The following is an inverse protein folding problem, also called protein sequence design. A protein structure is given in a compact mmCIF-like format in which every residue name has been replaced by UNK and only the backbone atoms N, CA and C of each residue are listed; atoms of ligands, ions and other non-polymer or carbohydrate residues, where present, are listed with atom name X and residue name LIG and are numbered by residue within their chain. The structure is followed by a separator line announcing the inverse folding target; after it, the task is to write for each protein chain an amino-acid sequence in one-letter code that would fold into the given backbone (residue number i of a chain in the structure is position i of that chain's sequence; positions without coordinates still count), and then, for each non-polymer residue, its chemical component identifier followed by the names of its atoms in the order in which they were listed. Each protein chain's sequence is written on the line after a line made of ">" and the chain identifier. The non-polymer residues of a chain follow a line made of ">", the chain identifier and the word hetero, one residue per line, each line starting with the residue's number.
data_IF_446056498549
#
_entry.id   IF_446056498549
#
_cell.length_a   1.000
_cell.length_b   1.000
_cell.length_c   1.000
_cell.angle_alpha   90.00
_cell.angle_beta   90.00
_cell.angle_gamma   90.00
#
_symmetry.space_group_name_H-M   'P 1'
#
loop_
_entity.id
_entity.type
_entity.pdbx_description
1 polymer ?
#
# COMPACT_ATOMS: atom_id res chain seq x y z
N UNK A 1 -4.03 -20.00 14.59
CA UNK A 1 -3.29 -18.70 14.33
C UNK A 1 -4.15 -18.10 13.77
N UNK A 2 -5.11 -16.49 13.93
CA UNK A 2 -5.85 -15.60 13.00
C UNK A 2 -4.53 -15.59 12.27
N UNK A 3 -5.45 -14.86 11.39
CA UNK A 3 -4.99 -13.97 10.53
C UNK A 3 -5.45 -13.18 9.40
N UNK A 4 -5.03 -11.94 9.16
CA UNK A 4 -5.46 -10.87 8.30
C UNK A 4 -5.03 -9.91 7.63
N UNK A 5 -4.46 -10.68 6.53
CA UNK A 5 -3.77 -10.34 5.30
C UNK A 5 -3.72 -9.53 3.82
N UNK A 6 -3.04 -8.97 3.24
CA UNK A 6 -3.57 -8.47 2.29
C UNK A 6 -2.40 -9.00 0.85
N UNK A 7 -2.83 -9.14 -0.39
CA UNK A 7 -1.76 -8.73 -1.51
C UNK A 7 -1.81 -8.03 -2.59
N UNK A 8 -1.02 -7.43 -2.24
CA UNK A 8 -0.92 -5.94 -3.37
C UNK A 8 -0.05 -6.06 -4.53
N UNK A 9 -0.73 -6.03 -6.12
CA UNK A 9 0.32 -6.15 -7.02
C UNK A 9 -0.20 -4.88 -7.93
N UNK A 10 0.83 -3.83 -8.01
CA UNK A 10 0.64 -2.82 -8.86
C UNK A 10 1.16 -2.10 -9.00
N UNK A 11 1.19 -1.03 -9.63
CA UNK A 11 2.20 0.39 -9.53
C UNK A 11 2.34 1.71 -8.18
N UNK A 12 3.37 1.86 -8.62
CA UNK A 12 3.61 3.05 -7.11
C UNK A 12 3.13 4.02 -8.23
N UNK A 13 1.91 4.95 -7.73
CA UNK A 13 1.53 6.56 -8.56
C UNK A 13 2.15 7.78 -6.94
N UNK A 14 2.63 7.39 -5.30
CA UNK A 14 3.11 8.55 -4.93
C UNK A 14 4.05 7.36 -3.78
N UNK A 15 5.35 8.25 -3.16
CA UNK A 15 5.87 8.04 -2.24
C UNK A 15 6.20 8.28 -1.17
N UNK A 16 5.80 8.44 -0.14
CA UNK A 16 6.89 9.39 0.78
C UNK A 16 7.52 8.75 2.08
N UNK A 17 8.56 8.97 2.06
CA UNK A 17 9.49 8.52 3.55
C UNK A 17 9.05 9.81 5.24
N UNK A 18 8.60 9.47 5.57
CA UNK A 18 8.05 9.96 7.30
C UNK A 18 8.87 9.60 8.06
N UNK A 19 9.79 10.84 8.45
CA UNK A 19 10.82 10.09 9.43
C UNK A 19 9.74 9.95 10.85
N UNK A 20 10.44 9.08 11.78
CA UNK A 20 9.64 8.64 13.01
C UNK A 20 10.80 9.01 14.58
N UNK A 21 10.33 8.52 15.67
CA UNK A 21 11.17 8.51 16.51
C UNK A 21 12.56 7.87 16.67
N UNK A 22 13.80 8.19 16.85
CA UNK A 22 14.85 7.32 16.82
C UNK A 22 15.66 6.93 15.39
N UNK A 23 15.53 7.86 14.81
CA UNK A 23 16.13 7.09 13.30
C UNK A 23 15.74 6.42 12.39
N UNK A 24 13.98 6.06 13.00
CA UNK A 24 13.37 5.47 11.99
C UNK A 24 12.50 5.67 11.18
N UNK A 25 12.10 5.14 9.72
CA UNK A 25 11.76 5.82 9.02
C UNK A 25 10.37 4.97 8.56
N UNK A 26 9.24 5.83 8.29
CA UNK A 26 7.97 5.17 7.77
C UNK A 26 8.14 5.12 6.21
N UNK A 27 7.60 4.15 5.14
CA UNK A 27 6.92 4.64 3.84
C UNK A 27 6.00 4.53 3.65
N UNK A 28 5.35 5.45 3.03
CA UNK A 28 3.69 5.35 2.33
C UNK A 28 3.89 5.47 1.20
N UNK A 29 3.60 4.52 0.61
CA UNK A 29 3.26 3.72 -0.78
C UNK A 29 1.93 4.12 -0.95
N UNK A 30 1.52 5.12 -2.30
CA UNK A 30 0.51 4.85 -2.89
C UNK A 30 0.57 4.08 -4.06
N UNK A 31 -0.11 2.85 -3.85
CA UNK A 31 -0.24 1.56 -5.10
C UNK A 31 -1.25 1.50 -5.85
N UNK A 32 -1.48 1.65 -7.14
CA UNK A 32 -2.66 1.74 -7.78
C UNK A 32 -2.82 0.34 -8.68
N UNK A 33 -3.95 -0.14 -8.44
CA UNK A 33 -3.99 -1.63 -8.84
C UNK A 33 -5.59 -1.23 -10.04
N UNK A 34 -4.90 -2.31 -11.25
CA UNK A 34 -6.39 -1.83 -12.48
C UNK A 34 -7.17 -2.94 -13.10
N UNK A 35 -8.08 -2.98 -12.71
CA UNK A 35 -8.99 -3.98 -13.27
C UNK A 35 -9.61 -3.85 -14.96
N UNK A 36 -9.82 -4.20 -15.93
CA UNK A 36 -9.98 -4.42 -17.22
C UNK A 36 -11.47 -5.55 -17.55
N UNK A 37 -12.48 -5.12 -18.34
CA UNK A 37 -13.40 -5.64 -18.25
C UNK A 37 -13.90 -5.69 -19.47
N UNK A 38 -14.32 -6.17 -20.60
CA UNK A 38 -15.14 -6.03 -22.22
C UNK A 38 -16.86 -6.06 -21.63
N UNK A 39 -17.06 -4.51 -22.06
CA UNK A 39 -18.78 -4.03 -21.90
C UNK A 39 -19.60 -5.15 -22.16
N UNK A 40 -20.84 -5.12 -22.74
CA UNK A 40 -21.82 -5.84 -22.94
C UNK A 40 -21.69 -5.16 -24.96
N UNK A 41 -21.14 -4.23 -24.93
CA UNK A 41 -20.74 -3.44 -26.29
C UNK A 41 -19.39 -3.77 -27.26
N UNK A 42 -18.83 -4.23 -26.55
CA UNK A 42 -17.72 -4.78 -26.80
C UNK A 42 -16.21 -4.17 -26.69
N UNK A 43 -16.71 -2.54 -26.04
CA UNK A 43 -15.64 -1.97 -25.55
C UNK A 43 -15.09 -2.67 -24.60
N UNK A 44 -13.69 -2.32 -24.39
CA UNK A 44 -12.53 -2.61 -23.40
C UNK A 44 -12.78 -1.24 -22.03
N UNK A 45 -12.95 -1.83 -20.98
CA UNK A 45 -13.34 -0.38 -19.79
C UNK A 45 -11.91 -0.46 -18.81
N UNK A 46 -11.52 0.01 -18.30
CA UNK A 46 -10.31 0.18 -17.15
C UNK A 46 -10.69 0.52 -15.86
N UNK A 47 -10.62 0.30 -14.60
CA UNK A 47 -11.18 1.23 -13.30
C UNK A 47 -9.43 1.22 -12.61
N UNK A 48 -9.04 2.04 -12.13
CA UNK A 48 -8.27 2.03 -11.28
C UNK A 48 -8.11 2.38 -10.01
N UNK A 49 -7.60 1.30 -9.14
CA UNK A 49 -7.85 1.50 -7.22
C UNK A 49 -6.71 2.36 -6.90
N UNK A 50 -6.64 3.03 -6.04
CA UNK A 50 -5.84 3.25 -5.29
C UNK A 50 -5.47 2.57 -3.70
N UNK A 51 -4.50 2.49 -2.88
CA UNK A 51 -4.25 1.45 -1.94
C UNK A 51 -3.29 2.22 -1.48
N UNK A 52 -3.35 3.05 0.03
CA UNK A 52 -2.41 3.50 0.93
C UNK A 52 -1.69 2.30 1.88
N UNK A 53 0.04 2.29 1.58
CA UNK A 53 0.37 1.00 2.57
C UNK A 53 1.05 1.84 3.29
N UNK A 54 1.31 1.71 4.60
CA UNK A 54 2.02 2.12 5.65
C UNK A 54 3.59 0.57 5.60
N UNK A 55 4.66 0.71 5.20
CA UNK A 55 5.67 -0.10 5.34
C UNK A 55 6.49 0.51 6.74
N UNK A 56 6.82 -0.20 7.71
CA UNK A 56 7.33 0.35 8.88
C UNK A 56 8.44 -0.92 8.98
N UNK A 57 8.93 -1.95 8.56
CA UNK A 57 10.25 -2.43 9.14
C UNK A 57 11.61 -2.00 8.39
N UNK A 58 12.27 -1.77 9.22
CA UNK A 58 13.52 -1.01 8.58
C UNK A 58 14.41 -1.50 7.12
N UNK A 59 14.25 -2.68 6.75
CA UNK A 59 15.09 -3.71 5.79
C UNK A 59 13.96 -3.38 4.77
N UNK A 60 12.68 -2.81 4.60
CA UNK A 60 11.91 -2.96 3.91
C UNK A 60 11.51 -1.65 3.54
N UNK A 61 11.79 -0.46 4.32
CA UNK A 61 11.84 0.93 4.12
C UNK A 61 13.18 1.12 3.40
N UNK A 62 14.10 0.65 3.98
CA UNK A 62 15.53 0.79 3.20
C UNK A 62 15.11 0.49 1.63
N UNK A 63 15.21 -0.43 1.16
CA UNK A 63 14.81 -1.13 0.14
C UNK A 63 14.08 -0.42 -0.99
N UNK A 64 12.73 0.34 -0.31
CA UNK A 64 12.15 1.19 -0.93
C UNK A 64 13.11 2.65 -1.28
N UNK A 65 13.74 3.53 -0.37
CA UNK A 65 14.03 4.29 -0.52
C UNK A 65 15.32 4.05 -1.55
N UNK A 66 15.97 3.01 -1.68
CA UNK A 66 17.21 2.89 -2.78
C UNK A 66 16.51 2.26 -3.93
N UNK A 67 15.63 1.86 -3.97
CA UNK A 67 14.94 0.48 -5.32
C UNK A 67 13.65 1.22 -6.09
N UNK A 68 12.67 1.99 -5.25
CA UNK A 68 11.29 2.24 -5.73
C UNK A 68 11.25 3.83 -6.15
N UNK A 69 10.37 4.15 -6.84
CA UNK A 69 10.72 5.38 -7.54
C UNK A 69 9.07 5.12 -8.07
N UNK A 70 8.37 6.21 -8.49
CA UNK A 70 6.75 6.54 -9.50
C UNK A 70 7.17 5.63 -10.13
N UNK A 71 5.92 4.98 -10.48
CA UNK A 71 5.70 3.69 -11.81
C UNK A 71 6.90 2.75 -11.48
N UNK A 72 7.18 2.50 -10.70
CA UNK A 72 7.78 0.71 -9.84
C UNK A 72 6.83 0.38 -10.00
N UNK A 73 6.83 -1.23 -10.77
CA UNK A 73 5.76 -2.08 -9.96
C UNK A 73 6.33 -2.93 -9.10
N UNK A 74 5.16 -3.16 -7.93
CA UNK A 74 5.18 -3.97 -6.42
C UNK A 74 4.34 -5.18 -6.14
N UNK A 75 5.07 -5.84 -6.09
CA UNK A 75 4.19 -6.89 -4.90
C UNK A 75 4.06 -6.35 -3.29
N UNK A 76 2.94 -6.35 -2.56
CA UNK A 76 3.13 -5.90 -1.26
C UNK A 76 2.07 -6.64 -0.38
N UNK A 77 2.94 -7.18 0.63
CA UNK A 77 1.91 -8.63 1.28
C UNK A 77 2.02 -7.71 2.52
N UNK A 78 1.36 -7.84 3.67
CA UNK A 78 1.46 -7.37 4.83
C UNK A 78 0.27 -7.74 5.73
N UNK A 79 -0.38 -7.13 6.45
CA UNK A 79 -1.44 -7.23 7.16
C UNK A 79 -2.78 -6.10 6.97
N UNK A 80 -3.92 -6.71 7.28
CA UNK A 80 -5.29 -5.64 7.33
C UNK A 80 -5.20 -5.09 8.44
N UNK A 81 -5.24 -4.32 9.03
CA UNK A 81 -5.74 -3.59 10.56
C UNK A 81 -7.00 -2.30 10.50
N UNK A 82 -8.09 -3.41 10.91
CA UNK A 82 -9.30 -2.15 11.02
C UNK A 82 -8.99 -0.73 12.31
N UNK A 83 -8.91 0.02 12.14
CA UNK A 83 -8.61 1.31 12.60
C UNK A 83 -10.09 1.71 12.84
N UNK A 84 -10.08 2.74 13.98
CA UNK A 84 -11.49 4.08 14.34
C UNK A 84 -11.01 5.24 14.91
N UNK A 85 -11.39 5.86 14.97
CA UNK A 85 -11.10 7.43 15.41
C UNK A 85 -12.54 8.25 15.49
N UNK A 86 -13.04 9.38 16.55
CA UNK A 86 -13.88 10.21 16.75
C UNK A 86 -13.66 11.43 15.75
N UNK A 87 -14.68 11.65 15.00
CA UNK A 87 -14.66 12.69 14.61
C UNK A 87 -15.03 13.76 15.03
N UNK A 88 -14.97 15.50 14.43
CA UNK A 88 -15.25 16.25 15.15
C UNK A 88 -16.71 16.64 15.88
N UNK A 89 -17.60 15.65 15.39
CA UNK A 89 -18.67 15.75 16.11
C UNK A 89 -19.19 14.47 16.93
N UNK A 90 -18.14 13.70 17.51
CA UNK A 90 -17.89 13.08 18.54
C UNK A 90 -18.84 11.20 17.78
N UNK A 91 -18.71 11.21 16.26
CA UNK A 91 -19.17 10.15 16.10
C UNK A 91 -17.80 9.05 15.68
N UNK A 92 -18.10 7.89 15.71
CA UNK A 92 -16.93 6.88 16.01
C UNK A 92 -16.30 6.62 14.15
N UNK A 93 -15.95 6.62 13.79
CA UNK A 93 -15.56 6.60 12.11
C UNK A 93 -14.57 5.02 11.67
N UNK A 94 -14.19 4.60 10.95
CA UNK A 94 -14.11 3.29 11.01
C UNK A 94 -12.86 3.36 9.61
N UNK A 95 -11.81 2.68 9.43
CA UNK A 95 -10.65 2.41 8.57
C UNK A 95 -10.49 1.13 8.64
N UNK A 96 -9.83 1.03 6.93
CA UNK A 96 -9.07 -0.21 7.02
C UNK A 96 -7.78 0.14 6.78
N UNK A 97 -6.83 -0.24 7.25
CA UNK A 97 -5.12 0.18 7.31
C UNK A 97 -4.47 -1.06 6.45
N UNK A 98 -3.62 -0.61 5.47
CA UNK A 98 -2.77 -1.64 5.29
C UNK A 98 -1.69 -1.09 5.46
N UNK A 99 -0.88 -2.63 6.45
CA UNK A 99 0.67 -2.49 7.03
C UNK A 99 1.81 -3.36 6.78
N UNK A 100 2.44 -2.94 5.95
CA UNK A 100 4.06 -4.37 5.72
C UNK A 100 4.53 -4.38 7.17
N UNK A 101 5.02 -5.17 7.89
CA UNK A 101 5.75 -5.24 9.43
C UNK A 101 7.16 -6.27 8.40
N UNK A 102 8.15 -6.86 9.69
CA UNK A 102 8.72 -7.68 9.20
C UNK A 102 8.12 -8.82 8.68
N UNK A 103 6.90 -9.30 8.86
CA UNK A 103 6.65 -10.62 8.77
C UNK A 103 5.92 -10.00 7.15
N UNK A 104 5.82 -8.90 6.41
CA UNK A 104 5.44 -8.85 5.58
C UNK A 104 6.57 -9.20 4.17
N UNK A 105 6.02 -8.58 2.83
CA UNK A 105 6.89 -8.46 1.78
C UNK A 105 6.84 -7.07 0.90
N UNK A 106 7.94 -7.15 0.41
CA UNK A 106 8.26 -5.92 -0.74
C UNK A 106 8.93 -6.73 -1.43
N UNK A 107 8.26 -6.83 -2.73
CA UNK A 107 9.26 -7.18 -3.51
C UNK A 107 9.13 -6.45 -4.98
N UNK A 108 9.96 -6.19 -5.89
CA UNK A 108 9.99 -5.06 -6.93
C UNK A 108 10.04 -5.98 -8.18
N UNK A 109 8.80 -5.89 -8.98
CA UNK A 109 8.47 -6.73 -10.31
C UNK A 109 9.19 -5.83 -11.62
N UNK A 110 8.83 -4.72 -11.37
CA UNK A 110 9.92 -4.26 -12.80
C UNK A 110 9.96 -2.74 -12.59
N UNK A 111 10.70 -2.37 -12.93
CA UNK A 111 11.60 -1.09 -12.71
C UNK A 111 10.35 -0.05 -13.36
N UNK A 112 10.27 1.34 -12.86
CA UNK A 112 9.35 2.47 -13.12
C UNK A 112 10.11 3.32 -14.42
#
# INVERSE_FOLDING_TARGET
>A
MDRASFELIGNVGKLEIKPLKGDRHLAIVSLATSERWKAESGDWNEKTYWHRVAVFAPAKVSLIEKAVQVGTRLRLVGQIRPGSWEDERGQTRYSIEFVVTGLGDVEILARG
#
